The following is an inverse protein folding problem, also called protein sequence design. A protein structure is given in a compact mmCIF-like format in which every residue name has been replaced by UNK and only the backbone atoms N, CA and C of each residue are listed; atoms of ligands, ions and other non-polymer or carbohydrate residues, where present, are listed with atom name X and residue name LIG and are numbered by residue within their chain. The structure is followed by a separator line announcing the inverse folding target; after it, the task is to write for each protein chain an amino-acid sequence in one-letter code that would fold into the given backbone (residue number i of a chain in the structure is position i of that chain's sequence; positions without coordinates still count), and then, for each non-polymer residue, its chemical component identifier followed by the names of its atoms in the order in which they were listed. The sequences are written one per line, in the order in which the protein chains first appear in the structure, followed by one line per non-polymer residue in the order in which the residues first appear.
data_IF_320093551738
#
_entry.id   IF_320093551738
#
_cell.length_a   1.000
_cell.length_b   1.000
_cell.length_c   1.000
_cell.angle_alpha   90.00
_cell.angle_beta   90.00
_cell.angle_gamma   90.00
#
_symmetry.space_group_name_H-M   'P 1'
#
loop_
_entity.id
_entity.type
_entity.pdbx_description
1 polymer ?
#
# COMPACT_ATOMS: atom_id res chain seq x y z
N UNK A 1 -1.40 -9.71 16.35
CA UNK A 1 -0.82 -9.99 15.36
C UNK A 1 0.42 -8.89 15.14
N UNK A 2 1.21 -9.05 14.15
CA UNK A 2 1.93 -7.78 14.07
C UNK A 2 1.27 -7.76 12.44
N UNK A 3 0.78 -6.56 12.42
CA UNK A 3 0.53 -5.53 11.44
C UNK A 3 1.08 -5.47 10.57
N UNK A 4 0.50 -5.69 9.04
CA UNK A 4 1.83 -5.78 7.72
C UNK A 4 1.91 -4.42 8.05
N UNK A 5 3.75 -4.14 7.50
CA UNK A 5 3.49 -2.84 6.96
C UNK A 5 2.92 -2.05 5.69
N UNK A 6 3.13 -0.94 5.68
CA UNK A 6 2.25 -0.24 4.32
C UNK A 6 4.03 -0.20 3.69
N UNK A 7 3.74 -0.59 1.98
CA UNK A 7 5.05 -0.02 1.56
C UNK A 7 4.90 1.52 1.02
N UNK A 8 6.56 1.75 1.59
CA UNK A 8 6.38 2.82 1.08
C UNK A 8 6.79 3.16 -0.16
N UNK A 9 6.43 4.46 -0.94
CA UNK A 9 6.06 4.48 -2.42
C UNK A 9 7.10 5.41 -2.41
N UNK A 10 7.57 5.77 -4.20
CA UNK A 10 8.89 6.54 -4.97
C UNK A 10 8.26 7.89 -5.01
N UNK A 11 8.97 8.66 -4.82
CA UNK A 11 8.88 10.45 -4.53
C UNK A 11 8.24 10.67 -5.87
N UNK A 12 7.33 11.61 -5.75
CA UNK A 12 6.04 11.89 -6.78
C UNK A 12 6.94 13.07 -7.86
N UNK A 13 8.28 13.20 -7.75
CA UNK A 13 9.23 14.54 -7.92
C UNK A 13 10.55 14.52 -8.11
N UNK A 14 11.44 14.94 -8.92
CA UNK A 14 12.48 15.43 -9.30
C UNK A 14 13.39 16.54 -8.43
N UNK A 15 12.71 16.81 -6.77
CA UNK A 15 13.27 17.75 -6.37
C UNK A 15 14.04 16.78 -5.15
N UNK A 16 14.96 17.81 -4.98
CA UNK A 16 16.10 16.84 -4.51
C UNK A 16 15.80 17.19 -2.57
N UNK A 17 14.86 17.67 -2.39
CA UNK A 17 14.65 17.91 -0.99
C UNK A 17 13.45 16.51 -0.97
N UNK A 18 12.93 16.83 -1.79
CA UNK A 18 11.60 15.11 -1.62
C UNK A 18 12.31 14.13 -1.32
N UNK A 19 13.35 13.89 -2.33
CA UNK A 19 14.15 12.34 -2.65
C UNK A 19 14.84 12.04 -1.54
N UNK A 20 15.49 13.44 -0.61
CA UNK A 20 16.72 13.53 0.26
C UNK A 20 15.80 12.81 1.37
N UNK A 21 14.62 13.57 1.54
CA UNK A 21 13.86 12.79 2.72
C UNK A 21 13.06 11.29 2.96
N UNK A 22 12.97 10.99 1.26
CA UNK A 22 12.19 9.98 0.81
C UNK A 22 12.90 8.60 1.39
N UNK A 23 14.64 8.91 0.35
CA UNK A 23 15.77 8.14 0.96
C UNK A 23 15.62 7.81 2.55
N UNK A 24 16.14 8.04 3.46
CA UNK A 24 16.10 8.56 4.90
C UNK A 24 14.76 7.73 5.12
N UNK A 25 13.93 8.02 4.95
CA UNK A 25 12.41 7.48 5.33
C UNK A 25 12.56 6.18 5.28
N UNK A 26 12.38 5.88 3.91
CA UNK A 26 12.45 4.52 3.19
C UNK A 26 13.47 3.36 3.96
N UNK A 27 14.77 4.24 4.41
CA UNK A 27 16.11 3.74 4.61
C UNK A 27 15.37 3.07 6.62
N UNK A 28 15.15 4.04 7.11
CA UNK A 28 14.62 3.72 8.73
C UNK A 28 13.37 2.93 8.55
N UNK A 29 12.56 2.93 7.46
CA UNK A 29 11.30 2.12 7.37
C UNK A 29 11.62 0.64 7.31
N UNK A 30 12.20 0.27 6.08
CA UNK A 30 12.95 -0.99 5.88
C UNK A 30 13.67 -1.54 6.92
N UNK A 31 14.37 -0.72 7.43
CA UNK A 31 15.05 -1.23 8.54
C UNK A 31 14.25 -1.55 9.96
N UNK A 32 12.84 -1.45 9.81
CA UNK A 32 11.65 -1.66 10.79
C UNK A 32 12.14 -0.36 12.08
N UNK A 33 13.03 0.60 11.67
CA UNK A 33 13.14 1.92 12.94
C UNK A 33 12.65 2.82 12.30
N UNK A 34 10.82 2.71 13.12
CA UNK A 34 10.04 3.04 12.80
C UNK A 34 9.54 4.47 13.46
N UNK A 35 9.99 4.27 14.25
CA UNK A 35 10.45 6.04 15.44
C UNK A 35 11.33 7.27 14.89
N UNK A 36 12.28 6.68 13.71
CA UNK A 36 13.45 7.29 12.62
C UNK A 36 12.49 7.58 11.84
N UNK A 37 11.58 6.90 11.30
CA UNK A 37 10.78 6.86 9.90
C UNK A 37 10.06 7.41 9.98
N UNK A 38 9.65 7.87 11.59
CA UNK A 38 8.30 9.03 11.74
C UNK A 38 8.98 10.24 12.34
N UNK A 39 10.19 10.31 12.12
CA UNK A 39 10.81 11.55 12.92
C UNK A 39 11.37 12.35 11.09
N UNK A 40 11.44 10.89 10.62
CA UNK A 40 11.89 11.95 8.79
C UNK A 40 10.55 12.48 8.23
N UNK A 41 9.56 12.17 8.24
CA UNK A 41 7.71 12.13 8.02
C UNK A 41 7.42 13.84 8.46
N UNK A 42 7.90 13.54 9.81
CA UNK A 42 7.40 14.19 10.34
C UNK A 42 8.16 16.11 10.28
N UNK A 43 9.42 16.03 9.95
CA UNK A 43 10.55 16.86 9.77
C UNK A 43 10.19 17.13 8.30
N UNK A 44 9.87 16.14 7.53
CA UNK A 44 9.01 17.08 5.33
C UNK A 44 7.90 17.43 5.53
N UNK A 45 6.98 17.08 6.71
CA UNK A 45 5.45 17.88 6.38
C UNK A 45 5.95 19.42 6.86
N UNK A 46 6.87 20.02 8.31
CA UNK A 46 7.48 20.64 8.30
C UNK A 46 7.84 21.31 7.62
N UNK A 47 8.99 20.97 6.54
CA UNK A 47 9.70 21.77 5.26
C UNK A 47 8.36 21.94 4.30
N UNK A 48 7.51 21.10 3.93
CA UNK A 48 6.70 20.20 3.04
C UNK A 48 5.26 20.23 2.91
N UNK A 49 4.47 21.14 4.42
CA UNK A 49 3.13 20.44 4.54
C UNK A 49 2.37 20.74 3.47
N UNK A 50 2.51 21.05 2.27
CA UNK A 50 1.56 20.82 1.25
C UNK A 50 1.40 19.40 0.14
N UNK A 51 2.68 18.89 0.61
CA UNK A 51 2.69 17.58 -0.22
C UNK A 51 2.08 16.76 0.40
N UNK A 52 1.13 16.10 0.16
CA UNK A 52 -0.06 15.06 0.49
C UNK A 52 0.53 13.75 0.79
N UNK A 53 1.32 13.50 0.07
CA UNK A 53 2.60 12.35 0.01
C UNK A 53 2.71 11.77 1.42
N UNK A 54 3.52 13.28 1.82
CA UNK A 54 4.20 12.86 3.43
C UNK A 54 3.58 12.74 4.65
N UNK A 55 2.12 12.85 4.60
CA UNK A 55 0.95 12.21 5.10
C UNK A 55 0.53 10.95 5.05
N UNK A 56 0.84 10.36 3.47
CA UNK A 56 0.63 8.85 3.76
C UNK A 56 2.04 8.28 4.53
N UNK A 57 3.10 9.01 4.09
CA UNK A 57 4.51 8.49 4.86
C UNK A 57 4.48 8.30 6.45
N UNK A 58 4.03 9.59 7.17
CA UNK A 58 3.43 9.55 8.60
C UNK A 58 2.69 8.07 9.08
N UNK A 59 1.18 8.39 8.19
CA UNK A 59 0.53 7.34 8.88
C UNK A 59 1.36 5.51 8.63
N UNK A 60 1.63 5.59 7.63
CA UNK A 60 2.71 3.98 7.53
C UNK A 60 3.70 3.61 8.44
N UNK A 61 4.33 4.95 9.34
CA UNK A 61 4.88 5.27 10.35
C UNK A 61 4.23 4.75 11.41
N UNK A 62 3.39 5.51 11.77
CA UNK A 62 2.29 5.37 12.55
C UNK A 62 1.63 3.95 13.13
N UNK A 63 1.33 3.50 11.85
CA UNK A 63 0.38 2.67 12.02
C UNK A 63 1.63 0.93 11.77
N UNK A 64 2.54 1.36 11.60
CA UNK A 64 3.91 0.31 12.02
C UNK A 64 4.04 -0.16 13.16
N UNK A 65 4.28 1.23 14.04
CA UNK A 65 4.45 1.57 15.65
C UNK A 65 2.95 1.32 16.21
N UNK A 66 1.38 0.76 15.26
CA UNK A 66 0.32 0.51 16.26
C UNK A 66 -0.11 1.96 16.66
N UNK A 67 -0.21 3.01 16.50
CA UNK A 67 -0.59 4.36 16.73
C UNK A 67 -1.62 4.49 15.47
N UNK A 68 -2.63 3.70 16.04
CA UNK A 68 -3.91 3.59 14.99
C UNK A 68 -4.51 4.99 14.68
N UNK A 69 -4.74 5.33 15.58
CA UNK A 69 -5.88 6.64 15.31
C UNK A 69 -5.19 7.93 14.83
N UNK A 70 -3.56 7.84 15.24
CA UNK A 70 -2.98 8.70 14.40
C UNK A 70 -2.52 8.77 13.38
N UNK A 71 -2.30 7.12 12.70
CA UNK A 71 -2.36 6.82 11.46
C UNK A 71 -3.59 7.29 10.30
N UNK A 72 -4.53 6.97 11.09
CA UNK A 72 -6.02 7.37 10.22
C UNK A 72 -6.27 9.05 9.87
N UNK A 73 -5.91 9.52 11.55
CA UNK A 73 -5.74 10.97 11.22
C UNK A 73 -4.73 11.59 10.76
N UNK A 74 -3.78 10.86 10.68
CA UNK A 74 -2.36 11.69 9.33
C UNK A 74 -3.14 11.34 7.86
N UNK A 75 -3.58 10.09 7.44
CA UNK A 75 -3.95 9.75 6.50
C UNK A 75 -5.35 10.77 5.97
N UNK A 76 -5.92 10.88 7.25
CA UNK A 76 -7.26 11.77 6.24
C UNK A 76 -6.51 13.33 6.21
N UNK A 77 -5.40 13.81 6.90
CA UNK A 77 -4.89 15.52 6.32
C UNK A 77 -4.08 15.59 5.32
N UNK A 78 -3.60 14.29 4.63
CA UNK A 78 -3.36 13.63 3.35
C UNK A 78 -4.72 14.09 2.10
N UNK A 79 -5.80 13.33 2.38
CA UNK A 79 -6.82 13.48 2.15
C UNK A 79 -7.16 14.60 1.57
N UNK A 80 -7.27 15.24 2.41
CA UNK A 80 -7.76 16.86 2.57
C UNK A 80 -7.12 18.05 1.89
N UNK A 81 -5.52 17.34 1.53
CA UNK A 81 -4.70 17.87 0.58
C UNK A 81 -4.86 17.65 -0.81
N UNK A 82 -4.69 16.29 -0.99
CA UNK A 82 -5.26 15.91 -2.72
C UNK A 82 -6.33 14.65 -2.34
N UNK A 83 -7.81 14.88 -2.62
CA UNK A 83 -8.64 14.07 -2.10
C UNK A 83 -8.49 12.46 -3.54
N UNK A 84 -7.67 13.18 -4.24
CA UNK A 84 -7.81 11.97 -5.27
C UNK A 84 -5.93 11.28 -5.50
N UNK A 85 -5.32 11.49 -4.63
CA UNK A 85 -4.09 10.98 -4.66
C UNK A 85 -4.04 9.17 -4.31
N UNK A 86 -4.12 8.49 -5.61
CA UNK A 86 -4.47 7.02 -5.07
C UNK A 86 -3.70 6.46 -4.27
N UNK A 87 -2.74 6.50 -3.79
CA UNK A 87 -1.78 5.71 -2.45
C UNK A 87 -2.54 6.45 -1.24
N UNK A 88 -2.69 7.62 -0.60
CA UNK A 88 -4.04 7.76 0.70
C UNK A 88 -4.85 7.18 0.04
N UNK A 89 -5.44 7.30 -1.14
CA UNK A 89 -6.87 6.17 -0.53
C UNK A 89 -6.97 5.23 -0.81
N UNK A 90 -6.11 4.40 -1.25
CA UNK A 90 -5.31 2.71 -1.06
C UNK A 90 -5.30 2.08 0.66
N UNK A 91 -4.09 2.94 0.99
CA UNK A 91 -4.15 3.19 2.55
C UNK A 91 -5.51 3.82 3.37
N UNK A 92 -6.24 4.31 2.68
CA UNK A 92 -7.74 4.13 3.61
C UNK A 92 -8.12 3.23 3.53
N UNK A 93 -8.19 2.30 2.61
CA UNK A 93 -8.88 1.33 2.20
C UNK A 93 -8.20 0.11 2.94
N UNK A 94 -6.96 0.00 3.26
CA UNK A 94 -6.32 -1.21 3.78
C UNK A 94 -6.74 -0.86 5.40
N UNK A 95 -7.19 0.72 6.28
CA UNK A 95 -7.24 1.14 7.81
C UNK A 95 -8.47 -0.03 7.17
N UNK A 96 -9.69 0.04 6.39
CA UNK A 96 -10.81 -0.10 6.63
C UNK A 96 -10.89 -1.76 6.63
N UNK A 97 -9.84 -2.32 5.55
CA UNK A 97 -9.94 -3.93 5.56
C UNK A 97 -9.43 -4.51 6.52
N UNK A 98 -8.55 -3.50 7.97
CA UNK A 98 -8.08 -4.13 8.85
C UNK A 98 -9.21 -3.85 9.79
N UNK A 99 -10.28 -2.85 9.92
CA UNK A 99 -11.23 -2.58 10.78
C UNK A 99 -12.29 -3.87 10.63
N UNK A 100 -12.00 -5.19 9.32
CA UNK A 100 -13.52 -5.68 9.05
C UNK A 100 -14.03 -5.26 8.00
N UNK A 101 -13.96 -3.90 7.67
CA UNK A 101 -15.22 -3.27 6.50
C UNK A 101 -14.50 -3.44 4.98
N UNK A 102 -14.61 -4.13 4.81
CA UNK A 102 -14.05 -5.27 3.86
C UNK A 102 -14.75 -4.91 2.43
N UNK A 103 -15.84 -4.78 2.72
CA UNK A 103 -16.88 -4.35 1.40
C UNK A 103 -16.49 -2.56 1.21
N UNK A 104 -16.33 -1.55 2.36
CA UNK A 104 -16.17 -0.21 1.85
C UNK A 104 -14.40 -0.02 1.46
N UNK A 105 -13.26 -1.27 2.08
CA UNK A 105 -12.22 -0.95 1.52
C UNK A 105 -12.48 -1.34 -0.28
N UNK A 106 -12.78 -2.12 -0.62
CA UNK A 106 -13.53 -2.51 -2.10
C UNK A 106 -13.40 -1.81 -2.96
N UNK A 107 -14.94 -1.11 -2.19
CA UNK A 107 -14.73 0.75 -3.02
C UNK A 107 -13.52 1.32 -3.24
N UNK A 108 -12.82 1.68 -1.93
CA UNK A 108 -11.54 2.88 -2.26
C UNK A 108 -10.77 2.12 -2.67
N UNK A 109 -10.47 0.54 -2.67
CA UNK A 109 -8.97 0.03 -3.89
C UNK A 109 -9.39 0.23 -5.32
N UNK A 110 -10.60 0.11 -5.76
CA UNK A 110 -11.21 -0.12 -6.91
C UNK A 110 -11.66 1.43 -7.24
N UNK A 111 -11.40 2.60 -6.23
CA UNK A 111 -11.29 4.41 -6.55
C UNK A 111 -10.00 4.29 -7.07
N UNK A 112 -8.93 4.21 -6.01
CA UNK A 112 -7.49 3.94 -6.30
C UNK A 112 -7.21 3.39 -7.25
N UNK A 113 -7.57 2.08 -7.94
CA UNK A 113 -7.26 1.74 -9.40
C UNK A 113 -7.83 2.75 -10.26
N UNK A 114 -8.99 3.04 -10.08
CA UNK A 114 -9.81 4.17 -11.39
C UNK A 114 -8.53 5.18 -11.44
N UNK A 115 -7.86 6.23 -10.32
CA UNK A 115 -7.01 6.90 -10.07
C UNK A 115 -5.54 6.45 -11.56
N UNK A 116 -5.01 5.46 -10.54
CA UNK A 116 -3.77 5.33 -11.07
C UNK A 116 -4.26 3.62 -11.91
N UNK A 117 -4.71 3.23 -12.96
CA UNK A 117 -5.28 1.74 -13.42
C UNK A 117 -3.71 1.24 -14.10
N UNK A 118 -2.29 1.27 -13.85
CA UNK A 118 -1.93 0.77 -14.45
C UNK A 118 -0.38 0.49 -13.20
N UNK A 119 -0.67 0.54 -12.04
CA UNK A 119 -0.15 0.70 -10.72
C UNK A 119 -0.07 -0.78 -10.31
N UNK A 120 0.85 -1.93 -10.48
CA UNK A 120 0.47 -3.26 -10.05
C UNK A 120 0.34 -3.03 -8.25
N UNK A 121 1.24 -2.48 -7.71
CA UNK A 121 0.97 -2.54 -6.16
C UNK A 121 -0.54 -2.30 -5.78
N UNK A 122 -1.42 -1.41 -6.36
CA UNK A 122 -2.97 -1.07 -5.98
C UNK A 122 -3.42 -2.43 -6.61
N UNK A 123 -3.49 -2.88 -8.03
CA UNK A 123 -3.59 -4.37 -8.21
C UNK A 123 -3.60 -5.29 -7.41
N UNK A 124 -2.52 -5.52 -6.24
CA UNK A 124 -2.10 -6.63 -5.42
C UNK A 124 -2.88 -6.53 -4.12
N UNK A 125 -3.26 -4.68 -4.02
CA UNK A 125 -4.17 -4.47 -2.75
C UNK A 125 -5.70 -4.98 -2.96
N UNK A 126 -5.73 -4.30 -3.75
CA UNK A 126 -7.08 -4.85 -4.92
C UNK A 126 -7.10 -6.53 -4.60
N UNK A 127 -6.77 -7.04 -5.18
CA UNK A 127 -6.30 -8.98 -4.91
C UNK A 127 -6.43 -9.10 -3.24
N UNK A 128 -5.57 -8.84 -2.69
CA UNK A 128 -5.69 -8.97 -0.97
C UNK A 128 -7.49 -8.67 -0.38
N UNK A 129 -7.76 -7.59 -1.15
CA UNK A 129 -9.63 -7.21 -0.55
C UNK A 129 -10.00 -7.98 -1.80
N UNK A 130 -9.93 -8.60 -2.81
CA UNK A 130 -11.00 -10.05 -3.33
C UNK A 130 -10.70 -10.91 -2.67
N UNK A 131 -9.55 -11.56 -1.88
CA UNK A 131 -9.43 -12.54 -1.12
C UNK A 131 -10.35 -12.55 0.45
N UNK A 132 -9.76 -11.32 0.67
CA UNK A 132 -11.13 -10.83 2.13
C UNK A 132 -12.66 -11.09 1.94
N UNK A 133 -12.68 -10.77 0.74
CA UNK A 133 -14.48 -11.44 0.56
C UNK A 133 -14.76 -12.53 -0.16
N UNK A 134 -13.66 -13.56 -0.48
CA UNK A 134 -13.89 -14.64 -0.75
C UNK A 134 -13.73 -14.68 -2.77
N UNK A 135 -13.58 -13.99 -3.01
CA UNK A 135 -13.59 -13.38 -4.54
C UNK A 135 -12.27 -14.18 -4.98
N UNK A 136 -11.69 -15.33 -5.15
CA UNK A 136 -10.43 -15.58 -5.36
C UNK A 136 -10.31 -15.62 -6.70
N UNK A 137 -10.92 -15.97 -7.75
CA UNK A 137 -10.72 -15.45 -9.13
C UNK A 137 -10.82 -14.69 -9.35
N UNK A 138 -11.48 -13.30 -8.75
CA UNK A 138 -10.89 -11.86 -9.20
C UNK A 138 -9.31 -10.72 -8.78
N UNK A 139 -9.03 -12.11 -7.33
CA UNK A 139 -8.16 -11.73 -6.56
C UNK A 139 -6.79 -12.48 -7.67
N UNK A 140 -7.32 -13.73 -8.57
CA UNK A 140 -6.39 -14.07 -9.48
C UNK A 140 -6.20 -13.19 -10.64
N UNK A 141 -7.42 -12.64 -11.25
CA UNK A 141 -7.60 -11.68 -12.27
C UNK A 141 -6.11 -10.51 -12.25
N UNK A 142 -6.55 -9.91 -10.78
CA UNK A 142 -5.97 -8.79 -10.60
C UNK A 142 -4.91 -8.81 -10.27
N UNK A 143 -4.04 -9.97 -10.04
CA UNK A 143 -2.51 -10.25 -9.64
C UNK A 143 -2.11 -11.07 -11.41
N UNK A 144 -3.12 -11.24 -11.93
CA UNK A 144 -2.21 -11.44 -13.38
C UNK A 144 -2.16 -10.51 -14.07
N UNK A 145 -2.84 -9.50 -13.81
CA UNK A 145 -2.32 -7.62 -14.37
C UNK A 145 -1.41 -7.20 -13.80
N UNK A 146 -1.03 -7.55 -12.37
CA UNK A 146 -0.41 -6.77 -11.72
C UNK A 146 1.15 -7.66 -12.54
N UNK A 147 1.57 -8.82 -12.91
CA UNK A 147 2.26 -9.54 -13.26
C UNK A 147 2.99 -9.32 -15.00
N UNK A 148 1.21 -8.76 -15.80
CA UNK A 148 1.45 -8.57 -17.33
C UNK A 148 1.82 -7.14 -16.92
N UNK A 149 1.91 -6.09 -16.13
CA UNK A 149 2.54 -4.67 -16.14
C UNK A 149 4.11 -5.01 -15.20
N UNK A 150 4.39 -5.49 -14.43
CA UNK A 150 5.63 -5.72 -14.12
C UNK A 150 6.08 -7.70 -13.88
N UNK A 151 6.56 -7.94 -14.70
CA UNK A 151 6.66 -9.88 -14.66
C UNK A 151 7.85 -9.86 -13.82
N UNK A 152 8.98 -8.34 -13.18
CA UNK A 152 10.16 -8.61 -12.64
C UNK A 152 9.98 -8.59 -11.34
N UNK A 153 8.57 -8.21 -10.50
CA UNK A 153 8.55 -8.86 -9.43
C UNK A 153 7.82 -9.74 -9.20
N UNK A 154 8.79 -10.96 -8.17
CA UNK A 154 8.74 -11.97 -7.58
C UNK A 154 7.32 -11.84 -6.69
N UNK A 155 7.22 -10.91 -5.78
CA UNK A 155 5.97 -10.63 -5.01
C UNK A 155 4.37 -11.24 -5.51
N UNK A 156 4.29 -10.75 -6.75
CA UNK A 156 3.10 -10.46 -7.59
C UNK A 156 3.05 -12.41 -7.90
N UNK A 157 4.03 -13.25 -8.33
CA UNK A 157 3.68 -14.19 -8.30
C UNK A 157 3.27 -15.06 -7.17
N UNK A 158 4.03 -14.80 -5.90
CA UNK A 158 4.06 -15.40 -4.48
C UNK A 158 2.19 -14.81 -4.08
N UNK A 159 2.36 -13.76 -4.81
CA UNK A 159 0.26 -13.63 -3.84
C UNK A 159 0.19 -14.26 -4.89
N UNK A 160 0.21 -14.58 -6.39
CA UNK A 160 -0.90 -15.32 -7.18
C UNK A 160 -0.89 -16.96 -6.37
N UNK A 161 -0.15 -17.53 -6.25
CA UNK A 161 0.26 -18.85 -5.83
C UNK A 161 -0.28 -18.80 -4.53
N UNK A 162 -0.28 -18.03 -3.07
CA UNK A 162 -1.14 -18.16 -2.50
C UNK A 162 -2.58 -18.26 -2.81
N UNK A 163 -2.75 -17.14 -3.53
CA UNK A 163 -4.33 -17.56 -4.40
C UNK A 163 -4.60 -18.97 -4.64
N UNK A 164 -3.97 -18.90 -5.45
CA UNK A 164 -4.33 -20.49 -6.19
C UNK A 164 -4.26 -21.76 -4.92
N UNK A 165 -3.06 -21.76 -4.42
CA UNK A 165 -3.36 -22.70 -2.97
C UNK A 165 -5.19 -22.53 -1.94
N UNK A 166 -5.33 -21.61 -1.82
CA UNK A 166 -6.49 -20.95 -1.29
C UNK A 166 -7.63 -21.56 -2.07
N UNK A 167 -7.39 -21.56 -3.74
CA UNK A 167 -8.20 -21.89 -4.06
C UNK A 167 -8.16 -23.50 -4.27
N UNK A 168 -6.99 -24.21 -3.49
CA UNK A 168 -6.81 -25.77 -4.21
C UNK A 168 -5.85 -26.34 -5.37
N UNK A 169 -5.76 -25.04 -6.11
CA UNK A 169 -5.21 -25.12 -7.04
C UNK A 169 -3.66 -25.43 -7.45
N UNK A 170 -3.26 -26.31 -6.64
CA UNK A 170 -1.58 -26.83 -6.42
C UNK A 170 -0.92 -26.60 -7.72
N UNK A 171 -1.31 -27.12 -8.66
CA UNK A 171 0.35 -27.02 -9.73
C UNK A 171 -0.20 -25.54 -10.19
N UNK A 172 -1.04 -25.08 -9.94
CA UNK A 172 -1.03 -23.53 -10.78
C UNK A 172 -0.13 -22.24 -9.73
N UNK A 173 0.01 -23.15 -8.54
CA UNK A 173 0.50 -22.54 -7.52
C UNK A 173 2.07 -22.62 -7.28
N UNK A 174 2.59 -23.91 -7.60
CA UNK A 174 3.81 -24.39 -7.63
C UNK A 174 3.90 -23.58 -9.18
N UNK A 175 3.69 -24.01 -9.90
CA UNK A 175 4.03 -22.85 -11.62
C UNK A 175 4.63 -21.61 -11.17
N UNK A 176 3.85 -20.69 -10.25
CA UNK A 176 4.05 -19.17 -10.00
C UNK A 176 5.72 -19.41 -8.70
N UNK A 177 5.71 -20.55 -8.30
CA UNK A 177 6.40 -20.89 -7.50
C UNK A 177 8.25 -20.85 -7.82
N UNK A 178 8.24 -21.68 -9.22
CA UNK A 178 9.12 -22.51 -9.67
C UNK A 178 10.33 -21.04 -10.70
#
# INVERSE_FOLDING_TARGET
GQMTPIQPQAAPSGDESVDEFQAQFTEHYLAGNYLQALSVANDAIEAMPEFAWWYHERASAQWALGLIDEAIASNLQGLDLDPDHASLVSQRAQFLFEEGQIEQALELHNRAIGLEPDNPHLLVELAITYRGLGRLEDAVASLSRAIELDPSQDGFYGERAFTYQLMGEFELALADLD
#
